data_IF_798123046009
#
_entry.id   IF_798123046009
#
_cell.length_a   1.000
_cell.length_b   1.000
_cell.length_c   1.000
_cell.angle_alpha   90.00
_cell.angle_beta   90.00
_cell.angle_gamma   90.00
#
_symmetry.space_group_name_H-M   'P 1'
#
loop_
_entity.id
_entity.type
_entity.pdbx_description
1 polymer ?
#
# COMPACT_ATOMS: atom_id res chain seq x y z
N UNK A 1 18.20 24.58 13.52
CA UNK A 1 16.97 24.14 12.68
C UNK A 1 16.63 22.84 13.17
N UNK A 2 15.04 22.50 13.13
CA UNK A 2 14.95 21.32 13.49
C UNK A 2 14.79 20.44 12.67
N UNK A 3 15.46 18.70 13.22
CA UNK A 3 16.15 17.74 12.68
C UNK A 3 14.71 17.06 12.15
N UNK A 4 14.44 17.59 10.61
CA UNK A 4 12.99 16.76 9.55
C UNK A 4 12.77 15.22 10.32
N UNK A 5 14.06 14.51 10.69
CA UNK A 5 13.73 12.98 11.57
C UNK A 5 13.85 12.94 12.34
N UNK A 6 13.33 14.12 13.27
CA UNK A 6 12.51 14.08 14.24
C UNK A 6 10.83 14.40 14.54
N UNK A 7 10.52 14.39 12.83
CA UNK A 7 9.00 14.78 12.63
C UNK A 7 7.95 13.78 12.66
N UNK A 8 6.93 13.70 13.57
CA UNK A 8 6.04 12.68 13.35
C UNK A 8 5.13 12.21 11.75
N UNK A 9 4.93 11.13 11.33
CA UNK A 9 4.46 10.94 10.30
C UNK A 9 3.43 10.58 10.33
N UNK A 10 2.32 11.66 9.99
CA UNK A 10 0.53 10.86 10.05
C UNK A 10 0.23 9.84 9.10
N UNK A 11 -0.01 8.73 9.22
CA UNK A 11 -0.72 7.91 7.73
C UNK A 11 -2.30 7.22 8.62
N UNK A 12 -3.11 7.28 7.94
CA UNK A 12 -4.45 6.99 7.98
C UNK A 12 -4.48 6.69 9.44
N UNK A 13 -5.06 5.44 9.72
CA UNK A 13 -5.68 5.36 11.07
C UNK A 13 -4.34 5.00 12.04
N UNK A 14 -2.54 4.97 11.60
CA UNK A 14 -1.54 5.51 12.41
C UNK A 14 -0.70 6.49 12.16
N UNK A 15 0.27 6.35 13.42
CA UNK A 15 1.22 7.22 12.96
C UNK A 15 2.58 6.68 13.01
N UNK A 16 4.04 7.26 12.60
CA UNK A 16 4.99 7.27 12.18
C UNK A 16 5.99 8.10 13.19
N UNK A 17 6.86 6.95 14.67
CA UNK A 17 6.93 8.40 15.24
C UNK A 17 8.40 7.95 15.49
N UNK A 18 9.10 8.39 15.85
CA UNK A 18 10.61 8.37 15.95
C UNK A 18 11.11 8.23 17.60
N UNK A 19 12.01 6.39 17.33
CA UNK A 19 12.26 6.63 19.18
C UNK A 19 13.28 7.90 19.20
N UNK A 20 13.56 7.84 20.71
CA UNK A 20 14.23 9.22 21.74
C UNK A 20 15.50 9.60 20.74
N UNK A 21 16.32 8.07 20.40
CA UNK A 21 17.75 8.19 19.65
C UNK A 21 17.62 8.44 18.59
N UNK A 22 16.37 8.71 17.73
CA UNK A 22 16.11 8.55 16.61
C UNK A 22 16.75 7.46 15.48
N UNK A 23 16.79 6.44 16.42
CA UNK A 23 17.71 5.15 15.74
C UNK A 23 16.48 4.15 15.01
N UNK A 24 15.57 4.42 15.30
CA UNK A 24 13.70 3.74 14.90
C UNK A 24 12.81 4.69 15.00
N UNK A 25 11.89 3.60 14.52
CA UNK A 25 10.91 4.36 13.91
C UNK A 25 9.52 3.60 14.67
N UNK A 26 8.40 3.76 15.08
CA UNK A 26 7.66 2.86 15.35
C UNK A 26 6.28 3.49 15.24
N UNK A 27 5.66 2.23 14.71
CA UNK A 27 4.09 2.24 14.12
C UNK A 27 3.06 2.29 15.13
N UNK A 28 2.19 3.31 15.61
CA UNK A 28 1.21 3.33 16.66
C UNK A 28 0.12 3.79 16.01
N UNK A 29 -0.92 3.13 16.53
CA UNK A 29 -2.27 3.25 15.84
C UNK A 29 -2.55 4.34 16.88
N UNK A 30 -3.81 5.44 16.06
CA UNK A 30 -4.34 6.37 16.08
C UNK A 30 -5.44 5.95 17.16
N UNK A 31 -5.75 6.47 18.44
CA UNK A 31 -6.61 6.62 19.26
C UNK A 31 -6.54 5.71 20.37
N UNK A 32 -7.81 5.66 21.23
CA UNK A 32 -8.00 4.84 22.66
C UNK A 32 -7.92 3.60 22.81
N UNK A 33 -7.70 3.11 21.77
CA UNK A 33 -7.01 1.74 21.54
C UNK A 33 -5.99 1.64 22.13
N UNK A 34 -5.13 2.11 23.02
CA UNK A 34 -4.05 2.24 23.83
C UNK A 34 -3.68 1.04 24.43
N UNK A 35 -4.47 -0.16 24.42
CA UNK A 35 -4.43 -0.94 25.46
C UNK A 35 -3.87 -1.91 24.22
N UNK A 36 -2.54 -2.29 25.03
CA UNK A 36 -1.08 -2.90 25.08
C UNK A 36 -0.86 -3.70 23.47
N UNK A 37 -1.08 -2.76 22.18
CA UNK A 37 -0.66 -2.81 21.08
C UNK A 37 0.47 -3.00 20.90
N UNK A 38 1.84 -3.41 21.27
CA UNK A 38 3.23 -2.81 20.99
C UNK A 38 2.93 -2.89 19.85
N UNK A 39 3.63 -1.24 19.94
CA UNK A 39 3.69 -0.89 17.94
C UNK A 39 4.86 -2.02 17.11
N UNK A 40 4.60 -1.20 15.71
CA UNK A 40 5.92 -2.16 15.35
C UNK A 40 7.00 -1.24 15.41
N UNK A 41 8.53 -1.69 15.83
CA UNK A 41 9.65 -0.68 15.73
C UNK A 41 10.49 -1.35 14.32
N UNK A 42 11.21 -0.11 13.62
CA UNK A 42 12.00 -0.43 12.70
C UNK A 42 12.95 0.43 12.11
N UNK A 43 13.73 0.58 11.82
CA UNK A 43 14.73 1.41 11.19
C UNK A 43 14.46 1.61 10.41
N UNK A 44 14.49 3.12 9.61
CA UNK A 44 13.92 4.22 9.09
C UNK A 44 14.18 3.43 7.30
N UNK A 45 15.67 2.30 7.32
CA UNK A 45 15.61 1.68 5.82
C UNK A 45 14.67 0.60 5.47
N UNK A 46 14.31 0.06 6.95
CA UNK A 46 13.36 -1.13 6.64
C UNK A 46 11.96 -0.20 6.34
N UNK A 47 11.54 0.71 6.69
CA UNK A 47 10.26 1.19 6.37
C UNK A 47 10.23 1.68 5.17
N UNK A 48 11.10 2.10 4.82
CA UNK A 48 11.51 2.43 3.07
C UNK A 48 11.51 1.23 2.47
N UNK A 49 11.78 0.16 2.68
CA UNK A 49 11.92 -0.97 2.17
C UNK A 49 10.61 -1.65 2.29
N UNK A 50 9.56 -1.72 2.84
CA UNK A 50 8.35 -1.95 3.48
C UNK A 50 7.13 -1.12 2.65
N UNK A 51 7.66 0.28 2.45
CA UNK A 51 7.00 1.34 1.48
C UNK A 51 7.04 0.69 0.23
N UNK A 52 8.16 0.62 -0.42
CA UNK A 52 8.84 0.31 -1.69
C UNK A 52 7.61 -1.54 -2.25
N UNK A 53 7.74 -2.22 -1.08
CA UNK A 53 7.44 -3.33 -1.27
C UNK A 53 5.21 -3.29 -1.25
N UNK A 54 4.67 -2.50 -0.38
CA UNK A 54 3.46 -1.92 -0.58
C UNK A 54 3.15 -1.61 -2.02
N UNK A 55 4.00 -0.55 -2.48
CA UNK A 55 3.60 0.46 -4.03
C UNK A 55 3.62 -1.16 -4.87
N UNK A 56 4.54 -2.04 -4.78
CA UNK A 56 4.95 -3.12 -5.90
C UNK A 56 3.77 -4.01 -5.77
N UNK A 57 3.24 -4.05 -4.29
CA UNK A 57 1.34 -4.89 -4.47
C UNK A 57 0.76 -4.86 -4.85
N UNK A 58 0.46 -2.66 -4.67
CA UNK A 58 -0.62 -2.50 -5.57
C UNK A 58 -0.55 -2.27 -7.18
N UNK A 59 0.84 -2.57 -7.62
CA UNK A 59 1.17 -2.32 -9.00
C UNK A 59 0.54 -3.42 -9.17
N UNK A 60 0.94 -4.75 -8.71
CA UNK A 60 0.23 -6.20 -9.09
C UNK A 60 -1.01 -6.67 -9.28
N UNK A 61 -1.44 -6.03 -7.83
CA UNK A 61 -2.88 -5.94 -7.56
C UNK A 61 -3.91 -5.17 -9.21
N UNK A 62 -3.43 -3.84 -9.51
CA UNK A 62 -4.10 -2.88 -10.66
C UNK A 62 -3.81 -3.84 -11.49
N UNK A 63 -2.69 -4.55 -11.96
CA UNK A 63 -2.47 -5.42 -13.10
C UNK A 63 -3.23 -6.65 -13.54
N UNK A 64 -4.14 -7.04 -11.90
CA UNK A 64 -4.50 -8.54 -11.96
C UNK A 64 -5.79 -8.06 -12.38
N UNK A 65 -6.66 -6.79 -11.71
CA UNK A 65 -8.24 -6.04 -11.55
C UNK A 65 -8.01 -6.41 -13.33
N UNK A 66 -7.16 -5.17 -14.09
CA UNK A 66 -6.84 -4.64 -15.74
C UNK A 66 -7.12 -5.79 -16.46
N UNK A 67 -6.62 -7.05 -16.05
CA UNK A 67 -6.63 -8.37 -16.65
C UNK A 67 -8.30 -8.99 -16.63
N UNK A 68 -8.65 -8.89 -15.30
CA UNK A 68 -10.39 -9.38 -14.99
C UNK A 68 -11.24 -8.34 -15.94
N UNK A 69 -10.82 -7.38 -16.15
CA UNK A 69 -11.82 -6.14 -16.65
C UNK A 69 -11.66 -6.43 -18.44
N UNK A 70 -10.97 -6.59 -18.55
CA UNK A 70 -10.53 -7.30 -20.05
C UNK A 70 -11.06 -8.72 -20.58
N UNK A 71 -11.05 -9.68 -19.34
CA UNK A 71 -11.40 -10.93 -19.78
C UNK A 71 -13.11 -10.74 -19.79
N UNK A 72 -13.67 -10.06 -18.74
CA UNK A 72 -15.02 -9.64 -18.98
C UNK A 72 -15.39 -8.66 -19.86
N UNK A 73 -14.86 -7.56 -20.51
CA UNK A 73 -15.23 -7.27 -21.52
C UNK A 73 -15.21 -8.06 -23.31
N UNK A 74 -13.96 -8.91 -23.08
CA UNK A 74 -14.30 -9.66 -23.99
C UNK A 74 -15.24 -11.36 -24.24
N UNK A 75 -15.54 -11.35 -22.77
CA UNK A 75 -16.57 -12.45 -22.97
C UNK A 75 -17.72 -11.71 -23.05
N UNK A 76 -18.31 -10.38 -22.60
CA UNK A 76 -19.12 -9.81 -23.41
C UNK A 76 -19.08 -9.67 -24.58
N UNK A 77 -18.00 -9.43 -25.43
CA UNK A 77 -18.09 -9.06 -27.19
C UNK A 77 -18.10 -10.43 -27.77
N UNK A 78 -18.04 -11.60 -27.13
CA UNK A 78 -18.14 -12.90 -27.74
C UNK A 78 -19.50 -13.32 -27.69
N UNK A 79 -20.29 -12.53 -26.56
CA UNK A 79 -22.04 -12.99 -26.48
C UNK A 79 -22.56 -12.05 -27.49
N UNK A 80 -21.86 -10.92 -28.25
CA UNK A 80 -22.83 -9.98 -29.40
C UNK A 80 -22.80 -10.86 -30.49
N UNK A 81 -23.89 -11.14 -31.02
CA UNK A 81 -24.29 -11.77 -32.28
C UNK A 81 -23.41 -11.01 -33.54
N UNK A 82 -22.95 -9.57 -33.46
CA UNK A 82 -22.70 -9.20 -34.63
C UNK A 82 -20.86 -9.02 -34.42
N UNK A 83 -20.46 -9.82 -33.51
CA UNK A 83 -19.45 -9.48 -33.33
C UNK A 83 -18.67 -10.65 -34.59
N UNK A 84 -17.72 -9.83 -35.01
CA UNK A 84 -16.78 -10.64 -36.53
C UNK A 84 -15.83 -10.68 -35.79
N UNK A 85 -15.01 -12.09 -36.58
CA UNK A 85 -14.37 -12.46 -36.31
C UNK A 85 -12.88 -11.71 -36.66
N UNK A 86 -12.43 -11.24 -36.31
CA UNK A 86 -10.80 -10.28 -37.79
C UNK A 86 -9.95 -11.36 -38.07
N UNK A 87 -9.90 -12.36 -37.41
CA UNK A 87 -8.63 -13.47 -38.15
C UNK A 87 -9.49 -14.84 -38.83
N UNK A 88 -10.72 -14.74 -39.89
CA UNK A 88 -11.99 -15.23 -40.41
C UNK A 88 -11.54 -14.77 -41.27
#
# INVERSE_FOLDING_TARGET
>A
MPDPRALRIDVGPFHLAPTPDASTWTAVPRGDAAGSASGISAGWGEWVAFAAQVLRADELWRSVEARGDAWDEGFAAARDAKAVNPYR
#
